data_IF_516236390400
#
_entry.id   IF_516236390400
#
_cell.length_a   1.000
_cell.length_b   1.000
_cell.length_c   1.000
_cell.angle_alpha   90.00
_cell.angle_beta   90.00
_cell.angle_gamma   90.00
#
_symmetry.space_group_name_H-M   'P 1'
#
loop_
_entity.id
_entity.type
_entity.pdbx_description
1 polymer ?
#
# COMPACT_ATOMS: atom_id res chain seq x y z
N UNK A 1 7.53 4.71 -4.39
CA UNK A 1 5.57 3.98 -3.96
C UNK A 1 5.05 4.32 -4.88
N UNK A 2 4.54 5.65 -5.86
CA UNK A 2 3.65 5.88 -6.74
C UNK A 2 3.52 5.08 -8.00
N UNK A 3 4.58 4.92 -8.97
CA UNK A 3 4.72 3.74 -9.58
C UNK A 3 4.07 2.55 -9.64
N UNK A 4 4.76 2.00 -8.28
CA UNK A 4 4.00 0.52 -7.68
C UNK A 4 2.53 0.29 -7.57
N UNK A 5 2.05 1.39 -6.83
CA UNK A 5 0.83 1.79 -6.44
C UNK A 5 -0.46 1.86 -7.88
N UNK A 6 -0.03 2.20 -9.47
CA UNK A 6 -0.69 2.45 -9.66
C UNK A 6 -0.51 1.43 -10.84
N UNK A 7 0.43 0.38 -10.98
CA UNK A 7 1.26 -0.61 -11.92
C UNK A 7 0.05 -1.90 -10.90
N UNK A 8 -0.24 -1.60 -9.44
CA UNK A 8 -0.81 -2.58 -8.47
C UNK A 8 -2.63 -2.14 -8.88
N UNK A 9 -2.68 -1.39 -9.30
CA UNK A 9 -4.39 -0.74 -9.62
C UNK A 9 -4.49 -1.17 -11.00
N UNK A 10 -4.04 -0.91 -12.08
CA UNK A 10 -4.04 -1.71 -13.14
C UNK A 10 -3.89 -3.00 -13.06
N UNK A 11 -3.50 -3.84 -12.63
CA UNK A 11 -3.67 -5.45 -12.03
C UNK A 11 -4.88 -5.98 -12.21
N UNK A 12 -4.93 -4.70 -10.64
CA UNK A 12 -6.48 -5.12 -10.26
C UNK A 12 -7.16 -5.39 -11.11
N UNK A 13 -7.07 -3.64 -12.18
CA UNK A 13 -7.97 -3.33 -13.09
C UNK A 13 -8.69 -4.80 -14.75
N UNK A 14 -7.16 -4.94 -14.52
CA UNK A 14 -6.82 -6.21 -15.51
C UNK A 14 -7.92 -7.73 -15.34
N UNK A 15 -7.50 -7.98 -13.96
CA UNK A 15 -7.94 -8.76 -13.54
C UNK A 15 -9.20 -9.04 -13.42
N UNK A 16 -9.92 -7.97 -12.90
CA UNK A 16 -11.41 -7.96 -12.87
C UNK A 16 -12.13 -7.82 -14.65
N UNK A 17 -11.21 -7.25 -15.29
CA UNK A 17 -11.15 -7.22 -17.06
C UNK A 17 -11.48 -8.72 -17.11
N UNK A 18 -10.19 -9.52 -16.66
CA UNK A 18 -10.33 -10.71 -17.60
C UNK A 18 -11.64 -11.76 -16.71
N UNK A 19 -11.92 -11.76 -15.37
CA UNK A 19 -12.91 -12.04 -14.96
C UNK A 19 -14.51 -11.71 -15.32
N UNK A 20 -14.60 -10.75 -15.87
CA UNK A 20 -15.49 -10.12 -16.63
C UNK A 20 -15.48 -11.36 -17.74
N UNK A 21 -14.84 -11.23 -18.76
CA UNK A 21 -14.77 -11.54 -20.34
C UNK A 21 -14.94 -13.12 -20.13
N UNK A 22 -13.79 -13.99 -19.56
CA UNK A 22 -13.40 -15.25 -19.26
C UNK A 22 -13.78 -16.20 -18.80
N UNK A 23 -14.75 -15.68 -18.01
CA UNK A 23 -15.59 -16.72 -16.85
C UNK A 23 -16.00 -17.71 -17.53
N UNK A 24 -16.22 -18.28 -18.87
CA UNK A 24 -17.28 -19.28 -19.20
C UNK A 24 -16.08 -20.49 -19.92
N UNK A 25 -15.01 -20.32 -19.56
CA UNK A 25 -13.71 -21.26 -19.85
C UNK A 25 -13.34 -21.94 -18.64
N UNK A 26 -13.32 -23.20 -18.56
CA UNK A 26 -12.76 -24.21 -17.46
C UNK A 26 -10.94 -23.35 -17.00
N UNK A 27 -10.54 -22.38 -16.70
CA UNK A 27 -9.48 -21.81 -16.79
C UNK A 27 -8.92 -21.58 -15.22
N UNK A 28 -8.33 -20.94 -14.61
CA UNK A 28 -8.09 -21.73 -13.37
C UNK A 28 -8.20 -19.93 -13.35
N UNK A 29 -8.94 -18.53 -12.37
CA UNK A 29 -8.15 -17.43 -12.13
C UNK A 29 -7.20 -16.92 -12.04
N UNK A 30 -6.34 -16.02 -12.89
CA UNK A 30 -5.01 -15.46 -12.06
C UNK A 30 -5.61 -14.44 -11.09
N UNK A 31 -5.75 -15.13 -10.00
CA UNK A 31 -5.79 -14.31 -9.00
C UNK A 31 -4.83 -14.57 -7.94
N UNK A 32 -4.30 -13.48 -7.31
CA UNK A 32 -2.80 -13.84 -6.00
C UNK A 32 -1.41 -13.74 -7.39
N UNK A 33 -1.61 -12.82 -7.96
CA UNK A 33 -0.32 -12.87 -9.23
C UNK A 33 1.08 -12.17 -8.41
N UNK A 34 0.97 -11.73 -7.18
CA UNK A 34 2.22 -11.08 -6.87
C UNK A 34 2.20 -11.55 -4.73
N UNK A 35 3.34 -12.50 -4.92
CA UNK A 35 2.86 -12.84 -3.31
C UNK A 35 3.02 -11.56 -2.07
N UNK A 36 4.15 -10.46 -2.00
CA UNK A 36 4.06 -9.55 -0.84
C UNK A 36 4.43 -8.20 -1.58
N UNK A 37 3.95 -7.23 -1.24
CA UNK A 37 3.77 -5.65 -1.58
C UNK A 37 3.88 -5.13 0.04
N UNK A 38 4.97 -4.62 0.32
CA UNK A 38 5.55 -3.12 1.05
C UNK A 38 5.35 -1.56 0.43
N UNK A 39 4.27 -0.86 0.32
CA UNK A 39 4.24 0.25 0.37
C UNK A 39 5.23 1.15 1.86
N UNK A 40 5.47 1.70 0.83
CA UNK A 40 6.47 2.78 2.14
C UNK A 40 5.96 4.57 1.80
N UNK A 41 5.76 5.09 2.47
CA UNK A 41 4.97 6.81 2.32
C UNK A 41 4.52 6.85 1.67
N UNK A 42 3.71 6.04 0.73
CA UNK A 42 2.40 6.43 0.07
C UNK A 42 2.12 7.70 -0.58
N UNK A 43 2.34 8.84 -0.99
CA UNK A 43 1.73 9.90 -1.22
C UNK A 43 0.95 10.05 -2.12
N UNK A 44 -0.41 8.76 -2.07
CA UNK A 44 -2.02 8.85 -2.28
C UNK A 44 -2.83 9.11 -1.63
N UNK A 45 -4.19 9.93 -2.20
CA UNK A 45 -5.34 9.98 -0.92
C UNK A 45 -5.88 8.25 -0.51
N UNK A 46 -6.32 8.13 -0.01
CA UNK A 46 -6.90 6.71 0.93
C UNK A 46 -8.36 6.39 0.14
N UNK A 47 -8.49 5.20 -0.81
CA UNK A 47 -9.89 4.55 -1.66
C UNK A 47 -9.80 3.54 -1.03
N UNK A 48 -10.60 2.79 0.22
CA UNK A 48 -10.95 1.60 0.58
C UNK A 48 -11.10 1.06 -0.75
N UNK A 49 -12.09 1.14 -1.98
CA UNK A 49 -12.39 -0.15 -2.92
C UNK A 49 -11.36 -0.19 -3.70
N UNK A 50 -10.22 0.45 -4.19
CA UNK A 50 -8.92 0.94 -4.55
C UNK A 50 -7.59 -0.75 -3.61
N UNK A 51 -7.98 -0.38 -2.31
CA UNK A 51 -7.01 -0.76 -1.97
C UNK A 51 -7.56 -2.31 -1.66
N UNK A 52 -8.67 -2.48 -1.69
CA UNK A 52 -9.60 -3.77 -1.68
C UNK A 52 -8.70 -4.80 -2.70
N UNK A 53 -9.31 -3.84 -4.29
CA UNK A 53 -8.85 -4.87 -5.30
C UNK A 53 -7.18 -5.13 -5.26
N UNK A 54 -6.90 -4.12 -4.99
CA UNK A 54 -5.24 -4.62 -4.77
C UNK A 54 -4.98 -5.78 -3.90
N UNK A 55 -5.57 -5.66 -2.41
CA UNK A 55 -5.71 -7.21 -2.18
C UNK A 55 -6.16 -8.55 -2.53
N UNK A 56 -6.93 -8.11 -3.61
CA UNK A 56 -7.70 -10.11 -4.40
C UNK A 56 -5.95 -10.09 -5.32
N UNK A 57 -5.28 -9.01 -5.83
CA UNK A 57 -4.21 -9.49 -6.71
C UNK A 57 -2.80 -9.75 -6.02
N UNK A 58 -2.72 -9.60 -4.27
CA UNK A 58 -1.60 -9.93 -4.14
C UNK A 58 -1.78 -11.39 -3.31
N UNK A 59 -1.44 -12.25 -3.36
CA UNK A 59 -1.24 -13.82 -2.52
C UNK A 59 -1.09 -13.55 -1.21
N UNK A 60 0.19 -13.27 -0.63
CA UNK A 60 0.67 -12.87 0.80
C UNK A 60 0.19 -11.40 1.42
N UNK A 61 1.20 -10.97 1.67
CA UNK A 61 1.27 -9.44 2.68
C UNK A 61 0.78 -7.95 1.77
N UNK A 62 -0.13 -7.54 2.18
CA UNK A 62 -0.01 -6.62 1.97
C UNK A 62 -0.02 -5.12 3.11
N UNK A 63 1.38 -4.69 3.12
CA UNK A 63 1.59 -3.71 3.84
C UNK A 63 1.58 -2.30 3.57
N UNK A 64 1.10 -1.69 4.41
CA UNK A 64 1.58 -0.11 4.64
C UNK A 64 2.64 0.42 5.70
N UNK A 65 3.38 0.86 5.08
CA UNK A 65 4.05 1.39 6.17
C UNK A 65 4.39 2.88 5.98
N UNK A 66 3.54 3.12 7.72
CA UNK A 66 3.27 5.05 7.45
C UNK A 66 4.04 5.50 8.81
N UNK A 67 3.90 7.01 8.00
CA UNK A 67 5.24 7.94 9.18
C UNK A 67 4.01 8.74 9.72
N UNK A 68 3.62 8.86 10.80
CA UNK A 68 2.68 10.23 11.25
C UNK A 68 3.37 11.28 11.56
N UNK A 69 4.82 11.41 11.48
CA UNK A 69 5.99 12.61 11.23
C UNK A 69 6.47 12.98 10.11
N UNK A 70 5.74 12.32 8.99
CA UNK A 70 6.25 12.68 7.35
C UNK A 70 5.50 14.43 7.17
N UNK A 71 6.55 15.15 7.46
CA UNK A 71 6.39 16.56 7.39
C UNK A 71 6.18 16.92 5.74
N UNK A 72 6.67 16.49 5.19
CA UNK A 72 6.27 16.37 3.59
C UNK A 72 5.43 16.18 2.70
N UNK A 73 4.75 14.78 3.34
CA UNK A 73 3.96 14.31 2.98
C UNK A 73 2.66 15.14 3.78
N UNK A 74 2.48 15.38 5.13
CA UNK A 74 1.76 15.90 5.02
C UNK A 74 1.32 17.90 5.16
N UNK A 75 2.74 18.15 4.79
CA UNK A 75 2.86 19.66 4.20
C UNK A 75 2.70 19.42 2.39
N UNK A 76 3.16 19.22 2.01
CA UNK A 76 2.91 19.11 0.44
C UNK A 76 1.58 18.36 -0.19
N UNK A 77 0.76 17.59 0.64
CA UNK A 77 -0.21 17.25 0.48
C UNK A 77 -1.60 17.97 0.97
N UNK A 78 -1.63 19.04 2.22
CA UNK A 78 -2.46 19.61 2.38
C UNK A 78 -2.39 21.20 2.22
N UNK A 79 -1.34 21.34 1.40
CA UNK A 79 -0.90 22.67 0.64
C UNK A 79 -1.81 22.76 -0.85
N UNK A 80 -1.67 21.70 -1.27
CA UNK A 80 -2.09 21.03 -2.82
C UNK A 80 -3.27 21.29 -3.06
N UNK A 81 -3.88 21.12 -1.91
CA UNK A 81 -5.86 20.74 -2.07
C UNK A 81 -6.08 21.40 -1.03
N UNK A 82 -6.70 22.50 -1.09
CA UNK A 82 -7.73 23.93 0.22
C UNK A 82 -8.71 23.53 0.26
N UNK A 83 -9.66 22.22 -0.59
CA UNK A 83 -10.82 21.67 -0.55
C UNK A 83 -11.04 19.84 -0.53
N UNK A 84 -9.77 19.38 0.32
CA UNK A 84 -10.30 18.20 0.60
C UNK A 84 -9.16 17.63 1.65
N UNK A 85 -10.01 17.71 3.02
CA UNK A 85 -8.94 16.36 3.91
C UNK A 85 -8.81 15.40 3.49
N UNK A 86 -8.69 14.91 2.47
CA UNK A 86 -8.76 13.35 2.49
C UNK A 86 -7.08 12.90 2.85
N UNK A 87 -7.18 11.97 3.85
CA UNK A 87 -6.14 10.99 4.46
C UNK A 87 -5.35 10.95 3.62
N UNK A 88 -3.91 11.23 3.73
CA UNK A 88 -2.80 9.99 2.60
C UNK A 88 -2.16 8.81 3.31
N UNK A 89 -2.23 7.69 2.45
CA UNK A 89 -2.30 6.56 3.05
C UNK A 89 -0.86 6.24 3.56
N UNK A 90 0.32 6.87 3.20
CA UNK A 90 1.74 6.91 3.27
C UNK A 90 1.80 8.05 4.89
N UNK A 91 0.64 8.42 5.81
CA UNK A 91 0.86 9.27 7.15
C UNK A 91 -0.33 8.25 8.07
N UNK A 92 -1.33 7.36 7.56
CA UNK A 92 -2.30 7.19 8.63
C UNK A 92 -2.13 5.33 8.14
N UNK A 93 -3.05 4.85 9.01
CA UNK A 93 -3.80 3.51 8.84
C UNK A 93 -4.11 3.30 7.85
N UNK A 94 -4.35 1.96 7.21
CA UNK A 94 -5.43 1.90 6.07
C UNK A 94 -6.40 0.88 6.66
N UNK A 95 -7.41 1.15 7.15
CA UNK A 95 -8.65 0.17 7.17
C UNK A 95 -9.50 -0.56 6.28
N UNK A 96 -8.36 -1.43 5.68
CA UNK A 96 -8.77 -2.68 4.54
C UNK A 96 -8.63 -4.19 5.33
N UNK A 97 -9.44 -4.93 5.39
CA UNK A 97 -9.13 -5.95 5.57
C UNK A 97 -7.99 -7.16 4.65
N UNK A 98 -7.15 -7.65 5.50
CA UNK A 98 -5.82 -8.08 4.99
C UNK A 98 -4.95 -7.27 4.57
N UNK A 99 -4.71 -5.64 4.77
CA UNK A 99 -3.87 -4.60 4.68
C UNK A 99 -3.04 -4.72 6.31
N UNK A 100 -2.06 -4.84 6.24
CA UNK A 100 -1.46 -5.13 7.52
C UNK A 100 -0.63 -3.17 7.52
N UNK A 101 -0.73 -2.81 8.71
CA UNK A 101 -0.35 -1.82 9.03
C UNK A 101 0.91 -1.69 10.10
N UNK A 102 2.40 -0.90 9.36
CA UNK A 102 3.28 -1.03 10.32
C UNK A 102 3.73 0.51 10.57
N UNK A 103 3.46 0.55 11.70
CA UNK A 103 3.88 2.17 12.07
C UNK A 103 5.55 2.13 12.34
N UNK A 104 5.96 3.42 11.08
CA UNK A 104 7.62 3.77 11.35
C UNK A 104 7.66 4.75 11.61
N UNK A 105 6.80 5.86 12.32
CA UNK A 105 7.09 6.98 12.90
C UNK A 105 8.50 6.88 13.84
N UNK A 106 8.80 6.27 14.62
CA UNK A 106 9.80 5.76 15.20
C UNK A 106 11.80 5.63 14.03
N UNK A 107 11.66 5.54 13.17
CA UNK A 107 12.16 5.67 12.31
C UNK A 107 12.85 6.77 11.10
N UNK A 108 11.29 7.02 10.64
CA UNK A 108 11.19 7.84 10.07
C UNK A 108 10.43 8.97 10.16
N UNK A 109 11.50 10.09 10.59
CA UNK A 109 11.07 11.38 10.92
C UNK A 109 11.07 13.08 9.69
N UNK A 110 11.66 12.42 8.72
CA UNK A 110 11.88 13.37 7.49
C UNK A 110 11.46 12.40 6.30
N UNK A 111 10.60 12.84 5.10
CA UNK A 111 10.40 11.69 3.97
C UNK A 111 11.92 11.52 3.44
N UNK A 112 13.24 11.94 3.27
CA UNK A 112 14.46 11.90 2.77
C UNK A 112 14.77 10.76 4.28
N UNK A 113 14.51 9.94 4.80
CA UNK A 113 14.71 8.84 5.80
C UNK A 113 14.00 7.87 5.06
N UNK A 114 13.26 8.01 4.36
CA UNK A 114 13.18 6.69 3.55
C UNK A 114 13.97 5.77 2.33
N UNK A 115 14.46 6.92 1.77
CA UNK A 115 15.46 6.34 1.28
C UNK A 115 17.16 5.98 1.60
N UNK A 116 16.94 6.20 3.06
CA UNK A 116 18.42 5.90 3.81
C UNK A 116 17.84 4.83 5.13
N UNK A 117 16.60 4.32 5.40
CA UNK A 117 16.01 3.84 6.64
C UNK A 117 15.24 2.37 5.93
N UNK A 118 15.32 2.59 4.27
CA UNK A 118 15.01 1.18 3.57
C UNK A 118 15.18 -0.30 4.69
N UNK A 119 16.72 -0.06 4.80
CA UNK A 119 16.89 -1.70 5.60
C UNK A 119 16.21 -1.77 6.46
N UNK A 120 15.97 -0.53 7.59
CA UNK A 120 15.45 -1.02 9.39
C UNK A 120 14.01 -1.11 9.05
N UNK A 121 13.37 -0.17 7.59
CA UNK A 121 11.64 -0.87 7.50
C UNK A 121 11.44 -2.10 7.10
N UNK A 122 12.53 -2.87 6.54
CA UNK A 122 12.35 -3.89 5.96
C UNK A 122 12.55 -5.04 6.98
N UNK A 123 13.25 -4.40 7.67
CA UNK A 123 14.15 -5.80 9.06
C UNK A 123 12.82 -5.65 10.32
N UNK A 124 12.00 -4.22 10.25
CA UNK A 124 10.74 -4.57 11.15
C UNK A 124 9.87 -4.91 10.64
N UNK A 125 9.28 -5.05 9.09
CA UNK A 125 8.56 -5.75 8.43
C UNK A 125 8.54 -7.10 8.66
N UNK A 126 10.45 -7.80 8.67
CA UNK A 126 10.36 -9.61 9.02
C UNK A 126 10.16 -9.59 10.09
N UNK A 127 10.98 -8.53 11.45
CA UNK A 127 10.55 -8.86 12.41
C UNK A 127 8.86 -9.39 12.87
N UNK A 128 7.79 -8.38 12.55
CA UNK A 128 6.63 -8.49 12.57
C UNK A 128 6.18 -9.71 11.96
N UNK A 129 7.00 -10.41 10.71
CA UNK A 129 6.54 -11.95 10.39
C UNK A 129 6.71 -12.40 11.40
N UNK A 130 7.46 -12.79 11.83
CA UNK A 130 8.10 -13.78 12.60
C UNK A 130 7.46 -13.97 13.94
N UNK A 131 6.84 -12.75 14.45
CA UNK A 131 6.04 -12.43 16.00
C UNK A 131 4.43 -13.20 15.78
N UNK A 132 4.32 -13.73 14.51
CA UNK A 132 2.63 -14.35 14.43
C UNK A 132 2.43 -15.62 13.79
N UNK A 133 3.70 -16.09 13.77
CA UNK A 133 3.85 -17.65 13.66
C UNK A 133 4.14 -18.31 15.14
#
# INVERSE_FOLDING_TARGET
>A
ARVIYKCLKEMARKQKEWLYNYKKEDTREPASIIEDVVLMGLPNHFNGDTWAEIRHVVAGRLVNCFSRKDFVLNFMFQMKKISMMRSVCGTMYVDVDGVENIDVTEIVQSHEDYCHRISDILRLVEKRRSSKI
#
